data_IF_714335624160
#
_entry.id   IF_714335624160
#
_cell.length_a   1.000
_cell.length_b   1.000
_cell.length_c   1.000
_cell.angle_alpha   90.00
_cell.angle_beta   90.00
_cell.angle_gamma   90.00
#
_symmetry.space_group_name_H-M   'P 1'
#
loop_
_entity.id
_entity.type
_entity.pdbx_description
1 polymer ?
#
# COMPACT_ATOMS: atom_id res chain seq x y z
N UNK A 1 3.65 23.59 -33.79
CA UNK A 1 2.12 22.40 -33.55
C UNK A 1 2.64 21.44 -33.09
N UNK A 2 1.94 21.18 -31.91
CA UNK A 2 2.38 20.59 -30.40
C UNK A 2 1.33 19.27 -31.14
N UNK A 3 2.03 18.04 -30.99
CA UNK A 3 2.14 16.54 -31.14
C UNK A 3 0.62 16.11 -30.77
N UNK A 4 -0.52 15.77 -30.96
CA UNK A 4 -1.85 14.91 -30.60
C UNK A 4 -0.83 13.89 -29.99
N UNK A 5 -0.71 13.75 -28.00
CA UNK A 5 -0.68 12.54 -27.60
C UNK A 5 0.56 13.24 -26.57
N UNK A 6 1.03 14.71 -26.41
CA UNK A 6 1.62 14.88 -25.32
C UNK A 6 0.79 15.50 -23.69
N UNK A 7 0.21 14.47 -22.86
CA UNK A 7 -0.10 14.75 -21.67
C UNK A 7 0.13 16.41 -21.44
N UNK A 8 -0.48 17.22 -20.59
CA UNK A 8 -0.63 18.30 -20.50
C UNK A 8 0.60 18.20 -19.24
N UNK A 9 1.38 19.56 -18.83
CA UNK A 9 2.24 19.67 -17.89
C UNK A 9 1.74 19.17 -16.61
N UNK A 10 0.36 19.91 -16.50
CA UNK A 10 -0.28 19.44 -14.47
C UNK A 10 -0.68 17.76 -14.99
N UNK A 11 -0.70 17.20 -15.76
CA UNK A 11 -1.30 16.05 -15.71
C UNK A 11 -0.06 14.91 -15.46
N UNK A 12 1.13 15.20 -16.66
CA UNK A 12 2.22 15.13 -15.94
C UNK A 12 3.11 15.11 -14.40
N UNK A 13 2.46 16.37 -14.16
CA UNK A 13 2.63 17.05 -12.66
C UNK A 13 2.05 16.10 -11.50
N UNK A 14 0.83 15.37 -12.08
CA UNK A 14 -0.35 14.63 -11.21
C UNK A 14 0.11 13.27 -11.33
N UNK A 15 1.05 12.76 -12.16
CA UNK A 15 1.04 11.25 -11.68
C UNK A 15 2.67 11.37 -11.35
N UNK A 16 3.47 12.23 -10.96
CA UNK A 16 4.53 11.81 -10.36
C UNK A 16 4.79 12.26 -8.42
N UNK A 17 3.48 12.82 -8.33
CA UNK A 17 2.80 12.54 -6.80
C UNK A 17 2.40 11.25 -6.53
N UNK A 18 2.12 10.68 -7.08
CA UNK A 18 1.62 9.03 -7.23
C UNK A 18 2.71 7.68 -6.45
N UNK A 19 4.11 8.20 -7.11
CA UNK A 19 4.93 7.48 -7.00
C UNK A 19 5.57 7.01 -5.12
N UNK A 20 5.71 6.32 -4.43
CA UNK A 20 5.87 6.20 -3.15
C UNK A 20 5.75 6.65 -1.94
N UNK A 21 4.71 6.95 -1.17
CA UNK A 21 4.94 6.41 -0.11
C UNK A 21 4.69 5.15 0.95
N UNK A 22 5.66 4.58 -0.03
CA UNK A 22 6.34 2.76 0.64
C UNK A 22 7.07 3.05 1.67
N UNK A 23 6.13 3.31 2.65
CA UNK A 23 6.69 3.49 4.38
C UNK A 23 5.91 2.33 5.44
N UNK A 24 6.96 2.30 6.01
CA UNK A 24 6.82 1.57 7.19
C UNK A 24 5.53 1.89 8.30
N UNK A 25 4.93 1.16 7.73
CA UNK A 25 3.21 1.25 9.13
C UNK A 25 3.26 0.98 10.59
N UNK A 26 2.73 1.47 11.53
CA UNK A 26 2.39 1.27 12.52
C UNK A 26 1.94 -0.04 12.71
N UNK A 27 1.43 -0.81 11.88
CA UNK A 27 0.87 -2.03 11.77
C UNK A 27 1.83 -2.96 12.14
N UNK A 28 1.24 -3.65 13.12
CA UNK A 28 2.31 -5.27 13.46
C UNK A 28 1.61 -6.43 12.83
N UNK A 29 2.67 -7.21 12.16
CA UNK A 29 2.09 -8.41 11.69
C UNK A 29 1.96 -9.51 13.42
N UNK A 30 0.53 -10.16 12.84
CA UNK A 30 0.27 -11.31 13.57
C UNK A 30 1.16 -12.22 13.42
N UNK A 31 1.44 -12.99 12.60
CA UNK A 31 2.13 -13.82 12.24
C UNK A 31 3.41 -14.21 12.54
N UNK A 32 4.47 -12.64 12.40
CA UNK A 32 5.89 -12.64 12.77
C UNK A 32 6.16 -11.98 13.99
N UNK A 33 5.51 -10.62 14.02
CA UNK A 33 5.84 -9.60 14.76
C UNK A 33 6.85 -8.38 14.45
N UNK A 34 6.64 -8.44 12.95
CA UNK A 34 7.10 -7.56 12.39
C UNK A 34 5.99 -6.20 12.19
N UNK A 35 6.44 -5.26 11.63
CA UNK A 35 5.95 -4.01 11.33
C UNK A 35 5.92 -4.41 9.56
N UNK A 36 4.89 -3.74 9.58
CA UNK A 36 4.20 -3.83 7.95
C UNK A 36 4.92 -2.87 7.20
N UNK A 37 5.19 -2.87 5.72
CA UNK A 37 4.88 -2.00 4.52
C UNK A 37 3.88 -1.37 4.11
N UNK A 38 3.41 -0.68 3.56
CA UNK A 38 2.33 -0.15 3.30
C UNK A 38 1.98 -0.82 1.64
N UNK A 39 2.79 -1.08 1.33
CA UNK A 39 2.62 -1.98 -0.31
C UNK A 39 2.58 -3.27 0.21
N UNK A 40 2.95 -3.90 1.45
CA UNK A 40 2.60 -5.63 1.79
C UNK A 40 1.32 -5.59 3.00
N UNK A 41 0.84 -4.34 3.43
CA UNK A 41 -0.41 -4.37 4.20
C UNK A 41 -1.64 -4.61 3.14
N UNK A 42 -1.70 -5.84 3.94
CA UNK A 42 -3.54 -5.87 3.46
C UNK A 42 -4.30 -6.31 4.34
N UNK A 43 -5.60 -5.70 4.41
CA UNK A 43 -6.86 -5.83 5.32
C UNK A 43 -7.16 -6.46 6.04
N UNK A 44 -6.93 -6.54 7.15
CA UNK A 44 -7.53 -7.22 8.44
C UNK A 44 -8.66 -8.12 8.68
N UNK A 45 -8.30 -9.79 8.83
CA UNK A 45 -9.47 -10.35 9.29
C UNK A 45 -9.61 -10.07 10.90
N UNK A 46 -11.15 -9.41 10.67
CA UNK A 46 -12.43 -9.33 11.70
C UNK A 46 -12.53 -10.31 12.56
N UNK A 47 -11.89 -10.13 13.72
CA UNK A 47 -12.06 -11.44 14.96
C UNK A 47 -12.90 -10.84 15.66
N UNK A 48 -14.15 -10.63 15.68
CA UNK A 48 -14.89 -10.55 16.44
C UNK A 48 -15.13 -8.87 17.26
N UNK A 49 -13.86 -8.68 18.25
CA UNK A 49 -13.56 -7.26 18.47
C UNK A 49 -12.61 -6.34 18.07
N UNK A 50 -11.76 -7.25 17.29
CA UNK A 50 -10.44 -6.11 16.85
C UNK A 50 -9.76 -6.97 15.48
N UNK A 51 -9.13 -5.78 15.12
CA UNK A 51 -8.73 -6.08 13.77
C UNK A 51 -7.05 -6.45 14.07
N UNK A 52 -6.71 -7.82 12.76
CA UNK A 52 -5.55 -7.97 13.05
C UNK A 52 -5.03 -8.10 11.81
N UNK A 53 -3.75 -7.33 11.66
CA UNK A 53 -2.53 -6.82 10.34
C UNK A 53 -2.14 -8.27 10.21
N UNK A 54 -1.80 -8.64 8.85
CA UNK A 54 -1.04 -9.82 8.35
C UNK A 54 0.18 -8.62 7.33
N UNK A 55 1.27 -9.33 7.08
CA UNK A 55 1.89 -9.14 5.32
C UNK A 55 1.43 -10.05 4.15
N UNK A 56 1.23 -9.78 3.34
CA UNK A 56 0.34 -10.40 2.45
C UNK A 56 1.22 -11.54 2.01
N UNK A 57 2.05 -12.22 2.74
CA UNK A 57 2.51 -13.34 2.54
C UNK A 57 1.91 -14.32 3.30
N UNK A 58 1.84 -13.55 4.85
CA UNK A 58 1.38 -14.68 5.61
C UNK A 58 -0.17 -14.41 5.79
N UNK A 59 -1.10 -13.52 5.34
CA UNK A 59 -2.45 -13.63 5.06
C UNK A 59 -2.26 -14.93 4.06
N UNK A 60 -2.08 -15.58 2.87
CA UNK A 60 -2.16 -16.23 2.38
C UNK A 60 -1.93 -18.11 3.06
N UNK A 61 -1.44 -18.40 4.18
CA UNK A 61 -1.01 -19.23 5.00
C UNK A 61 -1.82 -19.39 5.85
N UNK A 62 -2.90 -19.27 5.70
CA UNK A 62 -4.38 -19.77 6.86
C UNK A 62 -4.70 -21.19 6.66
#
# INVERSE_FOLDING_TARGET
MPKKGELSKTARASLANREEVNHITDKVCVKCGEPIWLKDLQPVKVMGKGMSFYHKEHYQGQ
#
